data_IF_732240731286
#
_entry.id   IF_732240731286
#
_cell.length_a   1.000
_cell.length_b   1.000
_cell.length_c   1.000
_cell.angle_alpha   90.00
_cell.angle_beta   90.00
_cell.angle_gamma   90.00
#
_symmetry.space_group_name_H-M   'P 1'
#
loop_
_entity.id
_entity.type
_entity.pdbx_description
1 polymer ?
#
# COMPACT_ATOMS: atom_id res chain seq x y z
N UNK A 1 57.73 6.51 16.00
CA UNK A 1 56.44 6.31 15.41
C UNK A 1 56.40 6.74 14.41
N UNK A 2 55.95 5.69 13.48
CA UNK A 2 56.06 5.73 11.93
C UNK A 2 54.54 6.24 10.95
N UNK A 3 54.98 6.17 10.17
CA UNK A 3 54.00 7.23 8.69
C UNK A 3 52.88 6.83 8.57
N UNK A 4 52.86 5.55 8.79
CA UNK A 4 51.43 4.96 8.88
C UNK A 4 50.66 4.76 9.95
N UNK A 5 51.01 5.05 11.47
CA UNK A 5 50.38 5.32 12.67
C UNK A 5 49.70 7.02 12.61
N UNK A 6 50.51 7.89 11.99
CA UNK A 6 50.34 9.09 11.91
C UNK A 6 49.26 9.25 11.02
N UNK A 7 49.17 8.52 9.84
CA UNK A 7 48.09 8.61 8.70
C UNK A 7 46.62 8.06 9.11
N UNK A 8 47.15 7.07 10.23
CA UNK A 8 45.84 6.34 10.46
C UNK A 8 45.29 7.79 11.78
N UNK A 9 45.68 7.93 12.43
CA UNK A 9 45.14 8.97 13.42
C UNK A 9 44.55 10.42 12.79
N UNK A 10 45.34 10.72 11.66
CA UNK A 10 45.07 12.12 11.10
C UNK A 10 43.54 11.37 10.13
N UNK A 11 43.34 10.67 9.73
CA UNK A 11 41.96 10.08 9.16
C UNK A 11 41.09 9.88 10.88
N UNK A 12 41.27 9.28 11.26
CA UNK A 12 40.52 9.22 12.53
C UNK A 12 39.99 10.40 13.58
N UNK A 13 41.00 11.73 12.95
CA UNK A 13 40.38 12.86 13.51
C UNK A 13 38.80 13.03 13.39
N UNK A 14 38.62 13.61 14.36
CA UNK A 14 36.76 13.79 14.32
C UNK A 14 36.89 15.18 13.88
N UNK A 15 36.20 15.63 13.12
CA UNK A 15 35.50 16.96 12.48
C UNK A 15 34.22 17.31 12.82
N UNK A 16 33.77 18.37 12.70
CA UNK A 16 32.49 19.17 12.67
C UNK A 16 32.21 19.10 11.18
N UNK A 17 31.35 19.93 10.87
CA UNK A 17 30.71 20.76 10.01
C UNK A 17 31.76 20.93 8.93
N UNK A 18 32.15 20.41 7.45
CA UNK A 18 33.45 20.66 7.13
C UNK A 18 32.58 21.66 5.92
N UNK A 19 32.60 22.63 5.28
CA UNK A 19 32.61 23.45 4.23
C UNK A 19 32.74 22.42 2.90
N UNK A 20 32.33 22.90 1.49
CA UNK A 20 32.49 22.73 0.70
C UNK A 20 34.16 23.12 0.52
N UNK A 21 34.81 21.93 -0.59
CA UNK A 21 36.24 22.35 -0.72
C UNK A 21 37.09 21.60 -2.10
N UNK A 22 37.94 21.04 -1.98
CA UNK A 22 38.70 20.18 -2.96
C UNK A 22 38.16 18.53 -3.23
N UNK A 23 37.63 18.02 -1.65
CA UNK A 23 37.19 17.12 -0.73
C UNK A 23 35.57 17.78 -1.14
N UNK A 24 34.87 16.35 -0.44
CA UNK A 24 33.20 16.71 -0.69
C UNK A 24 33.03 17.59 1.20
N UNK A 25 32.36 18.02 0.81
CA UNK A 25 31.45 18.79 2.15
C UNK A 25 30.35 18.43 2.90
N UNK A 26 29.76 19.03 4.44
CA UNK A 26 28.99 17.88 4.54
C UNK A 26 27.64 18.39 4.01
N UNK A 27 27.37 19.44 3.28
CA UNK A 27 26.25 19.90 2.76
C UNK A 27 26.13 19.18 1.50
N UNK A 28 26.90 18.92 0.78
CA UNK A 28 26.71 17.95 -0.34
C UNK A 28 26.45 16.92 -0.34
N UNK A 29 26.93 15.93 1.28
CA UNK A 29 26.42 14.77 1.47
C UNK A 29 24.73 14.34 1.66
N UNK A 30 24.78 15.67 2.94
CA UNK A 30 23.32 15.53 2.95
C UNK A 30 22.41 15.78 1.59
N UNK A 31 22.65 16.72 1.03
CA UNK A 31 21.85 17.06 -0.27
C UNK A 31 21.98 16.16 -0.95
N UNK A 32 22.75 15.44 -1.63
CA UNK A 32 22.92 14.41 -2.34
C UNK A 32 21.96 13.05 -2.11
N UNK A 33 21.98 13.05 -0.32
CA UNK A 33 21.24 11.82 0.19
C UNK A 33 19.95 12.12 0.02
N UNK A 34 19.02 13.56 0.79
CA UNK A 34 18.07 13.98 0.89
C UNK A 34 17.38 13.95 -0.56
N UNK A 35 18.54 14.28 -1.92
CA UNK A 35 17.75 14.16 -2.81
C UNK A 35 17.50 12.77 -3.55
N UNK A 36 18.63 12.01 -3.15
CA UNK A 36 18.08 10.39 -3.36
C UNK A 36 16.72 9.91 -2.78
N UNK A 37 16.50 10.25 -1.50
CA UNK A 37 15.37 9.77 -1.03
C UNK A 37 14.21 10.17 -1.46
N UNK A 38 14.14 11.82 -1.78
CA UNK A 38 13.10 12.39 -2.29
C UNK A 38 12.85 11.82 -3.60
N UNK A 39 13.81 11.52 -5.04
CA UNK A 39 13.37 11.47 -5.96
C UNK A 39 13.47 10.22 -6.16
N UNK A 40 13.74 9.05 -5.28
CA UNK A 40 13.47 7.68 -5.47
C UNK A 40 12.20 7.32 -5.04
N UNK A 41 11.78 8.11 -3.57
CA UNK A 41 10.27 7.53 -2.86
C UNK A 41 9.47 8.74 -4.27
N UNK A 42 9.51 9.89 -4.66
CA UNK A 42 8.40 10.47 -5.47
C UNK A 42 8.48 9.54 -6.47
N UNK A 43 9.50 8.99 -7.17
CA UNK A 43 8.84 8.30 -8.47
C UNK A 43 8.44 6.89 -8.53
N UNK A 44 8.48 6.04 -7.45
CA UNK A 44 7.75 4.97 -6.70
C UNK A 44 6.51 5.27 -6.31
N UNK A 45 6.13 6.03 -5.83
CA UNK A 45 4.51 6.30 -5.42
C UNK A 45 3.20 6.37 -6.60
N UNK A 46 2.88 5.46 -5.85
CA UNK A 46 1.53 5.41 -7.17
C UNK A 46 0.34 5.33 -6.40
N UNK A 47 -0.59 6.47 -5.92
CA UNK A 47 -1.34 6.82 -4.78
C UNK A 47 -2.81 6.35 -5.35
N UNK A 48 -3.48 5.86 -4.45
CA UNK A 48 -4.29 5.85 -4.78
C UNK A 48 -5.89 7.03 -5.55
N UNK A 49 -6.30 6.90 -6.01
CA UNK A 49 -7.69 7.43 -6.88
C UNK A 49 -8.71 8.13 -6.19
N UNK A 50 -8.74 9.29 -5.50
CA UNK A 50 -9.36 10.10 -5.17
C UNK A 50 -10.35 11.63 -5.92
N UNK A 51 -11.48 11.29 -5.72
CA UNK A 51 -12.08 12.34 -6.75
C UNK A 51 -11.29 14.15 -6.26
N UNK A 52 -11.26 14.28 -4.93
CA UNK A 52 -11.03 15.52 -4.43
C UNK A 52 -9.74 15.93 -4.83
N UNK A 53 -9.71 16.61 -5.29
CA UNK A 53 -8.53 17.83 -5.97
C UNK A 53 -6.78 17.17 -4.43
N UNK A 54 -7.94 18.43 -3.24
CA UNK A 54 -7.46 18.42 -2.19
C UNK A 54 -7.24 17.18 -1.27
N UNK A 55 -7.83 16.06 -1.04
CA UNK A 55 -7.43 14.94 -0.95
C UNK A 55 -6.77 14.06 -1.56
N UNK A 56 -6.88 14.20 -2.82
CA UNK A 56 -5.65 13.43 -3.71
C UNK A 56 -4.13 14.20 -3.29
N UNK A 57 -4.38 15.44 -3.19
CA UNK A 57 -3.08 16.29 -2.85
C UNK A 57 -1.89 15.81 -1.34
N UNK A 58 -3.25 15.61 -0.35
CA UNK A 58 -2.98 14.91 0.96
C UNK A 58 -2.87 14.06 0.92
N UNK A 59 -3.42 12.61 0.35
CA UNK A 59 -2.84 11.23 0.35
C UNK A 59 -1.92 11.49 -0.02
N UNK A 60 -1.04 11.96 -1.40
CA UNK A 60 -0.10 11.57 -1.76
C UNK A 60 1.11 11.88 -0.90
N UNK A 61 1.04 13.51 -0.30
CA UNK A 61 1.73 13.53 0.63
C UNK A 61 1.68 12.81 1.76
N UNK A 62 1.08 12.52 2.63
CA UNK A 62 0.59 11.19 3.21
C UNK A 62 1.54 9.77 3.27
N UNK A 63 1.29 9.61 2.26
CA UNK A 63 2.43 8.30 1.46
C UNK A 63 3.65 8.61 1.71
N UNK A 64 4.11 9.67 1.10
CA UNK A 64 5.38 10.24 1.26
C UNK A 64 6.09 10.15 2.66
N UNK A 65 5.37 10.75 3.51
CA UNK A 65 5.67 10.92 4.87
C UNK A 65 5.88 9.43 5.50
N UNK A 66 5.30 8.37 4.73
CA UNK A 66 4.53 7.37 5.07
C UNK A 66 6.13 6.09 4.98
N UNK A 67 6.40 6.48 3.48
CA UNK A 67 7.51 6.13 3.11
C UNK A 67 8.76 6.05 3.54
N UNK A 68 9.03 7.60 3.87
CA UNK A 68 10.05 8.19 4.60
C UNK A 68 10.25 7.27 5.86
N UNK A 69 9.14 7.47 6.87
CA UNK A 69 8.97 6.79 8.03
C UNK A 69 9.16 5.26 8.15
N UNK A 70 8.46 4.51 7.17
CA UNK A 70 7.99 3.05 7.25
C UNK A 70 8.64 2.37 5.82
N UNK A 71 9.56 2.53 5.11
CA UNK A 71 9.62 2.48 3.62
C UNK A 71 9.10 0.75 3.84
N UNK A 72 9.55 -0.29 4.47
CA UNK A 72 9.22 -1.46 4.60
C UNK A 72 8.06 -1.61 4.75
N UNK A 73 7.26 -1.09 5.21
CA UNK A 73 5.68 -1.01 5.59
C UNK A 73 5.13 -0.93 4.34
N UNK A 74 5.70 -0.03 3.56
CA UNK A 74 5.26 0.86 1.68
C UNK A 74 5.48 -0.60 1.28
N UNK A 75 6.50 -1.23 1.37
CA UNK A 75 7.09 -2.72 0.06
C UNK A 75 5.90 -3.87 0.81
N UNK A 76 5.38 -3.65 2.16
CA UNK A 76 4.55 -4.86 2.33
C UNK A 76 3.18 -4.36 1.92
N UNK A 77 2.54 -3.20 2.07
CA UNK A 77 1.74 -2.66 0.92
C UNK A 77 1.36 -3.12 -0.57
N UNK A 78 2.44 -2.47 -1.09
CA UNK A 78 3.01 -3.21 -2.08
C UNK A 78 3.06 -4.50 -3.00
N UNK A 79 3.27 -5.32 -1.92
CA UNK A 79 3.34 -7.09 -1.79
C UNK A 79 1.43 -7.43 -1.60
N UNK A 80 0.57 -6.62 -0.61
CA UNK A 80 -0.25 -6.92 -0.75
C UNK A 80 -1.24 -6.43 -1.69
N UNK A 81 -1.15 -5.20 -2.63
CA UNK A 81 -1.96 -4.81 -3.59
C UNK A 81 -1.89 -5.85 -4.48
N UNK A 82 -0.22 -5.84 -5.11
CA UNK A 82 -0.07 -6.92 -6.09
C UNK A 82 -0.46 -8.94 -5.93
N UNK A 83 -1.14 -8.94 -4.58
CA UNK A 83 -1.15 -10.19 -4.55
C UNK A 83 -3.04 -10.17 -4.66
N UNK A 84 -3.99 -8.98 -4.05
CA UNK A 84 -5.02 -8.57 -4.54
C UNK A 84 -5.42 -8.70 -6.06
N UNK A 85 -4.68 -7.84 -6.45
CA UNK A 85 -4.92 -7.57 -8.03
C UNK A 85 -4.07 -9.22 -8.60
N UNK A 86 -3.62 -9.95 -8.08
CA UNK A 86 -3.62 -11.16 -8.80
C UNK A 86 -4.65 -11.92 -8.59
N UNK A 87 -5.30 -11.79 -7.63
CA UNK A 87 -6.73 -12.86 -7.01
C UNK A 87 -7.64 -12.13 -7.96
N UNK A 88 -7.82 -11.18 -8.28
CA UNK A 88 -8.83 -11.01 -8.87
C UNK A 88 -8.67 -10.92 -10.01
N UNK A 89 -7.33 -10.72 -11.00
CA UNK A 89 -7.12 -11.38 -12.55
C UNK A 89 -7.51 -13.12 -12.53
N UNK A 90 -7.18 -13.67 -11.35
CA UNK A 90 -7.36 -15.25 -11.52
C UNK A 90 -8.95 -15.16 -11.05
N UNK A 91 -9.75 -14.53 -10.13
CA UNK A 91 -11.28 -14.78 -10.08
C UNK A 91 -11.91 -14.13 -11.57
N UNK A 92 -11.37 -13.56 -12.26
CA UNK A 92 -11.92 -13.57 -13.69
C UNK A 92 -11.24 -14.33 -14.86
N UNK A 93 -10.40 -14.79 -14.58
CA UNK A 93 -9.60 -15.25 -15.77
C UNK A 93 -10.36 -16.67 -16.63
N UNK A 94 -11.76 -17.41 -16.21
CA UNK A 94 -12.42 -17.76 -16.88
C UNK A 94 -13.35 -17.34 -17.76
N UNK A 95 -14.11 -15.71 -16.91
CA UNK A 95 -14.75 -15.16 -17.94
C UNK A 95 -14.49 -14.08 -18.61
N UNK A 96 -12.95 -14.03 -18.52
CA UNK A 96 -12.05 -13.14 -19.58
C UNK A 96 -11.39 -13.60 -20.72
N UNK A 97 -11.69 -15.26 -20.22
CA UNK A 97 -10.73 -16.07 -21.56
C UNK A 97 -8.95 -15.73 -20.98
N UNK A 98 -8.55 -15.78 -20.15
CA UNK A 98 -7.28 -15.13 -19.68
C UNK A 98 -6.49 -13.32 -20.21
N UNK A 99 -7.57 -12.79 -20.62
CA UNK A 99 -7.02 -11.95 -21.66
C UNK A 99 -7.15 -10.78 -20.60
N UNK A 100 -7.80 -10.26 -19.26
CA UNK A 100 -7.41 -9.73 -18.17
C UNK A 100 -5.76 -9.29 -17.77
N UNK A 101 -5.46 -8.10 -17.95
CA UNK A 101 -4.26 -7.84 -17.45
C UNK A 101 -3.96 -7.02 -16.06
N UNK A 102 -2.94 -7.16 -15.42
CA UNK A 102 -2.22 -7.00 -14.19
C UNK A 102 -3.06 -5.98 -14.08
N UNK A 103 -2.40 -5.17 -14.84
CA UNK A 103 -2.65 -3.37 -14.73
C UNK A 103 -3.89 -3.25 -14.49
N UNK A 104 -5.41 -3.86 -15.21
CA UNK A 104 -6.73 -3.27 -15.02
C UNK A 104 -6.95 -4.01 -13.70
N UNK A 105 -6.92 -4.81 -12.80
CA UNK A 105 -6.95 -5.21 -11.56
C UNK A 105 -6.14 -4.27 -10.87
N UNK A 106 -4.70 -4.04 -10.72
CA UNK A 106 -4.80 -2.73 -10.07
C UNK A 106 -5.50 -1.69 -10.36
N UNK A 107 -6.09 -1.12 -11.03
CA UNK A 107 -7.00 0.12 -11.25
C UNK A 107 -8.16 0.24 -10.77
N UNK A 108 -8.59 -1.18 -10.88
CA UNK A 108 -10.19 -1.44 -10.01
C UNK A 108 -9.28 -1.50 -8.67
N UNK A 109 -8.20 -1.80 -7.89
CA UNK A 109 -7.88 -2.21 -6.82
C UNK A 109 -7.53 -0.39 -6.39
N UNK A 110 -7.06 0.33 -6.45
CA UNK A 110 -6.88 1.63 -6.81
C UNK A 110 -8.09 2.61 -6.76
N UNK A 111 -8.94 1.69 -6.45
CA UNK A 111 -10.54 2.44 -6.46
C UNK A 111 -10.81 3.28 -7.85
N UNK A 112 -10.27 3.09 -8.53
CA UNK A 112 -10.70 3.55 -10.34
C UNK A 112 -11.58 3.50 -10.82
N UNK A 113 -12.62 2.46 -10.28
CA UNK A 113 -13.56 2.15 -11.00
C UNK A 113 -14.82 2.39 -9.78
N UNK A 114 -15.78 3.02 -10.57
CA UNK A 114 -17.01 3.85 -9.08
C UNK A 114 -18.09 3.16 -9.82
N UNK A 115 -19.45 2.79 -9.27
CA UNK A 115 -20.86 3.22 -9.63
C UNK A 115 -21.25 4.17 -9.06
N UNK A 116 -22.28 4.66 -9.92
CA UNK A 116 -23.44 5.49 -9.66
C UNK A 116 -24.47 4.97 -8.69
N UNK A 117 -25.25 6.07 -7.50
CA UNK A 117 -25.55 5.46 -7.17
C UNK A 117 -27.28 6.65 -7.27
N UNK A 118 -28.17 6.51 -7.00
CA UNK A 118 -29.34 7.20 -6.73
C UNK A 118 -29.45 8.01 -8.13
N UNK A 119 -30.46 8.95 -8.10
CA UNK A 119 -30.52 10.11 -9.54
C UNK A 119 -29.89 11.69 -9.46
N UNK A 120 -29.51 11.69 -8.36
CA UNK A 120 -28.37 13.29 -7.49
C UNK A 120 -27.03 12.57 -8.03
N UNK A 121 -26.34 11.95 -8.74
CA UNK A 121 -25.03 11.88 -9.08
C UNK A 121 -24.11 11.27 -7.74
N UNK A 122 -24.94 11.03 -7.26
CA UNK A 122 -24.19 9.65 -5.58
C UNK A 122 -23.49 8.89 -6.58
N UNK A 123 -21.71 8.13 -5.50
CA UNK A 123 -20.87 7.12 -6.18
C UNK A 123 -21.10 6.17 -5.03
N UNK A 124 -20.71 4.95 -5.34
CA UNK A 124 -19.45 3.89 -3.99
C UNK A 124 -18.32 3.22 -5.06
N UNK A 125 -17.47 3.14 -4.59
CA UNK A 125 -16.06 2.64 -5.10
C UNK A 125 -16.95 0.95 -5.47
N UNK A 126 -16.80 0.42 -6.47
CA UNK A 126 -16.56 -1.19 -7.06
C UNK A 126 -15.60 -1.62 -6.20
N UNK A 127 -15.42 -2.58 -5.87
CA UNK A 127 -14.53 -3.51 -5.05
C UNK A 127 -13.57 -4.63 -5.93
N UNK A 128 -13.07 -5.11 -6.27
CA UNK A 128 -12.33 -5.98 -6.94
C UNK A 128 -13.07 -7.34 -7.29
N UNK A 129 -13.83 -7.52 -6.53
CA UNK A 129 -14.65 -8.75 -6.07
C UNK A 129 -15.98 -8.78 -6.52
N UNK A 130 -16.35 -7.48 -6.51
CA UNK A 130 -17.34 -7.19 -7.06
C UNK A 130 -17.84 -7.04 -8.26
N UNK A 131 -16.47 -6.56 -8.83
CA UNK A 131 -16.29 -6.64 -10.17
C UNK A 131 -16.07 -7.86 -10.97
N UNK A 132 -15.39 -8.97 -10.48
CA UNK A 132 -15.68 -10.23 -10.43
C UNK A 132 -16.55 -11.28 -10.37
N UNK A 133 -17.37 -10.79 -9.55
CA UNK A 133 -19.18 -11.13 -9.14
C UNK A 133 -19.56 -11.23 -10.80
N UNK A 134 -19.50 -9.20 -11.03
CA UNK A 134 -20.56 -8.93 -11.87
C UNK A 134 -20.15 -9.27 -13.51
N UNK A 135 -19.00 -9.74 -13.86
CA UNK A 135 -18.05 -10.58 -14.85
C UNK A 135 -18.48 -11.85 -14.91
N UNK A 136 -18.26 -12.90 -13.84
CA UNK A 136 -18.39 -14.12 -13.99
C UNK A 136 -20.06 -14.56 -13.57
N UNK A 137 -21.03 -13.92 -13.24
CA UNK A 137 -22.47 -13.99 -13.22
C UNK A 137 -23.06 -13.57 -15.03
N UNK A 138 -22.38 -13.30 -15.98
CA UNK A 138 -22.62 -12.27 -17.43
C UNK A 138 -23.37 -11.53 -17.30
N UNK A 139 -23.07 -10.46 -16.20
CA UNK A 139 -24.13 -9.25 -16.16
C UNK A 139 -23.35 -8.27 -16.69
N UNK A 140 -21.99 -8.13 -16.54
CA UNK A 140 -20.92 -7.24 -17.37
C UNK A 140 -20.13 -8.25 -18.43
N UNK A 141 -20.56 -7.79 -19.35
CA UNK A 141 -19.74 -8.74 -20.69
C UNK A 141 -18.38 -8.30 -20.81
N UNK A 142 -16.87 -9.11 -21.16
CA UNK A 142 -15.66 -9.16 -21.63
C UNK A 142 -15.90 -9.28 -23.09
N UNK A 143 -14.66 -8.28 -23.77
CA UNK A 143 -14.50 -6.63 -23.35
C UNK A 143 -15.63 -6.04 -22.79
N UNK A 144 -15.25 -5.11 -22.04
CA UNK A 144 -16.03 -3.79 -21.36
C UNK A 144 -16.43 -3.27 -22.15
N UNK A 145 -17.82 -2.76 -22.28
CA UNK A 145 -18.80 -1.70 -22.63
C UNK A 145 -17.70 -0.03 -22.43
N UNK A 146 -17.71 0.92 -23.62
CA UNK A 146 -17.05 1.69 -23.93
C UNK A 146 -17.13 2.86 -22.03
N UNK A 147 -17.81 2.53 -21.54
CA UNK A 147 -17.91 3.16 -19.87
C UNK A 147 -17.97 2.53 -18.87
N UNK A 148 -17.47 1.11 -18.85
CA UNK A 148 -16.14 0.68 -18.57
C UNK A 148 -15.53 -0.13 -19.00
N UNK A 149 -14.27 1.02 -19.90
CA UNK A 149 -13.60 0.51 -20.13
C UNK A 149 -12.24 0.71 -19.26
N UNK A 150 -11.30 -0.55 -19.43
CA UNK A 150 -10.52 -0.13 -18.84
C UNK A 150 -8.84 -0.36 -20.22
N UNK A 151 -9.30 0.37 -21.30
CA UNK A 151 -8.13 0.33 -21.88
C UNK A 151 -6.98 0.61 -21.48
N UNK A 152 -5.15 0.10 -21.83
CA UNK A 152 -4.80 0.90 -22.10
C UNK A 152 -4.48 1.88 -22.32
N UNK A 153 -4.82 2.40 -23.50
CA UNK A 153 -5.22 3.95 -23.68
C UNK A 153 -5.67 5.31 -23.04
N UNK A 154 -6.79 4.87 -21.72
CA UNK A 154 -7.53 5.21 -21.35
C UNK A 154 -6.79 5.59 -20.09
N UNK A 155 -6.02 4.40 -19.56
CA UNK A 155 -4.81 4.17 -18.05
C UNK A 155 -3.57 5.05 -18.24
N UNK A 156 -2.93 4.82 -19.42
CA UNK A 156 -1.83 5.30 -19.74
C UNK A 156 -1.38 6.99 -20.36
N UNK A 157 -2.45 7.37 -20.75
CA UNK A 157 -2.38 8.82 -21.87
C UNK A 157 -1.51 9.68 -20.33
N UNK A 158 -1.03 9.21 -19.71
CA UNK A 158 -0.20 10.62 -18.74
C UNK A 158 1.26 10.12 -18.43
N UNK A 159 1.79 9.00 -19.14
CA UNK A 159 2.92 8.18 -19.47
C UNK A 159 4.35 9.16 -19.60
N UNK A 160 4.23 9.96 -20.16
CA UNK A 160 5.51 10.98 -20.86
C UNK A 160 6.50 12.13 -20.20
N UNK A 161 5.50 12.53 -19.60
CA UNK A 161 6.49 13.38 -18.61
C UNK A 161 7.07 12.55 -17.28
N UNK A 162 6.66 11.56 -16.86
CA UNK A 162 6.98 10.64 -15.87
C UNK A 162 8.27 9.94 -16.36
N UNK A 163 8.58 9.55 -17.86
CA UNK A 163 9.53 9.01 -18.02
C UNK A 163 11.22 9.67 -18.35
N UNK A 164 10.89 10.70 -17.94
CA UNK A 164 12.11 11.98 -17.85
C UNK A 164 12.74 11.84 -16.58
N UNK A 165 11.30 11.87 -15.52
CA UNK A 165 11.52 11.90 -14.55
C UNK A 165 12.26 10.37 -13.37
N UNK A 166 11.55 9.55 -14.18
CA UNK A 166 11.97 8.19 -14.07
C UNK A 166 14.03 8.34 -14.57
N UNK A 167 14.19 8.59 -15.70
CA UNK A 167 15.06 8.20 -16.36
C UNK A 167 16.48 9.11 -14.68
N UNK A 168 16.29 10.52 -14.99
CA UNK A 168 16.40 11.16 -14.16
C UNK A 168 17.00 10.77 -12.33
N UNK A 169 16.20 9.70 -11.86
CA UNK A 169 16.13 9.26 -10.58
C UNK A 169 16.51 7.80 -11.08
N UNK A 170 16.67 7.41 -11.74
CA UNK A 170 17.42 6.07 -12.21
C UNK A 170 18.87 6.50 -11.85
N UNK A 171 19.19 7.16 -13.10
CA UNK A 171 20.73 8.54 -12.62
C UNK A 171 21.14 8.44 -11.32
N UNK A 172 19.96 9.62 -10.76
CA UNK A 172 20.66 9.72 -9.27
C UNK A 172 20.78 8.50 -8.03
N UNK A 173 19.94 7.80 -8.44
CA UNK A 173 20.24 6.42 -7.78
C UNK A 173 21.40 5.72 -8.12
N UNK A 174 21.53 5.38 -8.98
CA UNK A 174 22.79 4.88 -9.74
C UNK A 174 24.32 5.26 -9.45
N UNK A 175 24.27 6.93 -9.72
CA UNK A 175 25.58 7.50 -9.11
C UNK A 175 25.58 7.51 -7.54
N UNK A 176 24.88 7.48 -7.15
CA UNK A 176 25.07 7.87 -5.32
C UNK A 176 25.52 6.41 -4.99
N UNK A 177 24.64 5.24 -5.07
CA UNK A 177 24.80 3.69 -4.72
C UNK A 177 26.29 3.67 -5.16
N UNK A 178 26.56 4.09 -6.54
CA UNK A 178 28.06 3.69 -7.54
C UNK A 178 29.26 4.60 -6.14
N UNK A 179 29.20 5.62 -5.37
CA UNK A 179 29.53 6.32 -4.75
C UNK A 179 30.00 5.87 -3.55
N UNK A 180 28.81 5.59 -3.36
CA UNK A 180 29.26 4.58 -2.02
C UNK A 180 29.81 3.55 -1.68
N UNK A 181 29.19 2.63 -2.63
CA UNK A 181 30.15 1.24 -3.16
C UNK A 181 31.47 1.67 -3.59
N UNK A 182 32.16 2.62 -4.17
CA UNK A 182 33.52 3.00 -4.64
C UNK A 182 34.12 3.30 -2.56
N UNK A 183 33.75 4.28 -1.81
CA UNK A 183 33.81 4.67 -0.88
C UNK A 183 34.20 3.05 0.14
N UNK A 184 33.49 2.83 0.14
CA UNK A 184 32.99 0.95 0.77
C UNK A 184 34.58 0.24 0.38
N UNK A 185 34.81 0.29 -0.80
CA UNK A 185 36.28 -0.29 -1.51
C UNK A 185 37.16 0.47 -1.08
N UNK A 186 37.20 1.13 -0.81
CA UNK A 186 38.45 1.89 -1.06
C UNK A 186 38.89 1.72 1.00
N UNK A 187 37.66 1.90 1.60
CA UNK A 187 37.58 1.26 3.44
C UNK A 187 37.73 3.39 3.88
N UNK A 188 37.12 3.99 2.65
CA UNK A 188 36.42 5.28 3.36
C UNK A 188 35.54 4.80 4.13
N UNK A 189 35.03 5.75 5.35
CA UNK A 189 33.95 5.75 6.15
C UNK A 189 32.37 6.48 5.26
N UNK A 190 31.99 5.91 5.62
CA UNK A 190 29.97 5.91 5.02
C UNK A 190 29.19 6.67 5.80
N UNK A 191 28.86 8.10 5.72
CA UNK A 191 28.38 8.88 6.76
C UNK A 191 27.04 8.21 7.38
N UNK A 192 26.48 8.21 8.26
CA UNK A 192 24.72 7.38 9.08
C UNK A 192 24.14 7.62 7.63
N UNK A 193 24.01 8.71 7.57
CA UNK A 193 22.84 9.18 6.73
C UNK A 193 23.13 8.54 5.01
N UNK A 194 24.07 8.47 4.32
CA UNK A 194 24.45 7.74 3.26
C UNK A 194 23.86 5.77 3.64
N UNK A 195 24.66 5.56 4.67
CA UNK A 195 23.82 4.45 5.02
C UNK A 195 22.55 3.96 4.69
N UNK A 196 21.96 4.87 5.42
CA UNK A 196 20.58 5.24 5.69
C UNK A 196 19.72 5.01 4.14
N UNK A 197 20.10 6.04 3.21
CA UNK A 197 19.60 6.16 1.76
C UNK A 197 19.99 5.20 0.93
N UNK A 198 21.08 4.18 1.13
CA UNK A 198 21.19 2.89 0.89
C UNK A 198 19.82 1.80 0.80
N UNK A 199 19.76 1.97 2.30
CA UNK A 199 18.49 0.85 2.99
C UNK A 199 17.48 1.50 2.27
N UNK A 200 16.91 2.97 1.69
CA UNK A 200 16.03 3.35 1.62
C UNK A 200 16.04 3.10 -0.69
N UNK A 201 16.56 2.73 -0.59
CA UNK A 201 17.08 2.55 -2.49
C UNK A 201 16.61 0.99 -2.54
N UNK A 202 17.12 0.09 -1.70
CA UNK A 202 16.67 -1.05 -1.94
C UNK A 202 15.50 -1.41 -1.94
N UNK A 203 14.89 -0.70 -0.64
CA UNK A 203 13.77 -0.86 -0.44
C UNK A 203 12.46 -0.43 -1.48
N UNK A 204 12.91 0.90 -2.12
CA UNK A 204 12.23 1.72 -3.51
C UNK A 204 12.06 0.42 -4.09
N UNK A 205 13.30 -0.03 -4.62
CA UNK A 205 13.77 -0.88 -5.44
C UNK A 205 12.52 -2.21 -5.83
N UNK A 206 12.93 -2.74 -4.48
CA UNK A 206 11.52 -4.03 -4.10
C UNK A 206 10.00 -3.35 -4.31
N UNK A 207 9.56 -2.02 -3.92
CA UNK A 207 8.73 -1.64 -3.84
C UNK A 207 8.21 -1.65 -5.59
N UNK A 208 9.17 -0.89 -6.53
CA UNK A 208 9.27 -0.58 -7.63
C UNK A 208 8.64 -2.17 -8.35
N UNK A 209 9.64 -3.30 -8.19
CA UNK A 209 9.07 -4.45 -8.55
C UNK A 209 7.74 -5.11 -8.25
N UNK A 210 7.12 -4.82 -7.14
CA UNK A 210 5.91 -5.32 -6.95
C UNK A 210 4.74 -4.14 -8.11
N UNK A 211 5.37 -3.23 -8.02
CA UNK A 211 4.21 -2.39 -8.61
C UNK A 211 4.67 -1.77 -10.20
N UNK A 212 5.20 -2.76 -10.59
CA UNK A 212 5.80 -2.24 -12.38
C UNK A 212 4.58 -2.34 -13.05
N UNK A 213 3.48 -2.93 -12.79
CA UNK A 213 2.55 -2.99 -13.94
C UNK A 213 1.42 -2.33 -12.93
N UNK A 214 1.38 -1.12 -11.98
CA UNK A 214 0.51 -0.61 -10.85
C UNK A 214 0.14 0.70 -11.72
N UNK A 215 -0.84 1.24 -12.11
CA UNK A 215 -0.57 2.63 -13.09
C UNK A 215 -0.12 3.77 -12.27
N UNK A 216 0.41 5.10 -12.38
CA UNK A 216 0.90 5.82 -11.99
C UNK A 216 0.17 6.97 -12.49
N UNK A 217 -0.35 7.67 -11.99
CA UNK A 217 -0.65 9.65 -11.37
C UNK A 217 -1.94 9.35 -12.81
N UNK A 218 -2.65 8.19 -12.30
CA UNK A 218 -4.12 8.53 -12.40
C UNK A 218 -4.73 9.67 -11.97
N UNK A 219 -5.52 10.46 -12.08
CA UNK A 219 -6.41 11.46 -11.27
C UNK A 219 -8.11 11.29 -11.75
N UNK A 220 -8.40 10.55 -12.26
CA UNK A 220 -10.04 9.90 -12.52
C UNK A 220 -10.05 8.14 -12.66
N UNK A 221 -10.97 8.81 -11.86
CA UNK A 221 -12.16 7.35 -11.50
C UNK A 221 -12.78 7.34 -13.03
N UNK A 222 -13.72 6.28 -13.35
CA UNK A 222 -14.43 5.70 -14.68
C UNK A 222 -15.56 5.67 -13.26
N UNK A 223 -16.90 6.27 -13.82
CA UNK A 223 -18.16 6.28 -13.54
C UNK A 223 -18.78 5.24 -14.02
N UNK A 224 -19.22 3.70 -13.92
CA UNK A 224 -19.92 3.18 -14.26
C UNK A 224 -21.61 3.00 -14.34
N UNK A 225 -22.67 2.82 -14.91
CA UNK A 225 -23.68 2.37 -14.44
C UNK A 225 -24.08 1.01 -14.23
N UNK A 226 -24.70 0.51 -12.85
CA UNK A 226 -24.77 -0.51 -12.64
C UNK A 226 -25.88 -1.39 -13.53
N UNK A 227 -25.53 -2.87 -14.00
CA UNK A 227 -26.24 -3.55 -14.49
C UNK A 227 -27.63 -3.65 -13.74
N UNK A 228 -28.61 -4.35 -14.64
CA UNK A 228 -30.01 -4.65 -13.81
C UNK A 228 -29.11 -6.16 -13.39
N UNK A 229 -30.37 -6.30 -11.76
CA UNK A 229 -29.72 -7.17 -11.34
C UNK A 229 -31.33 -7.84 -10.67
N UNK A 230 -31.27 -9.09 -10.13
CA UNK A 230 -32.35 -9.60 -9.24
C UNK A 230 -31.79 -9.13 -7.77
N UNK A 231 -33.08 -9.02 -6.78
CA UNK A 231 -32.96 -8.74 -5.45
C UNK A 231 -31.50 -9.59 -4.35
N UNK A 232 -31.64 -10.84 -5.26
CA UNK A 232 -30.55 -11.92 -4.80
C UNK A 232 -29.40 -11.67 -4.97
N UNK A 233 -29.02 -11.38 -6.72
CA UNK A 233 -27.53 -11.22 -7.16
C UNK A 233 -27.22 -10.18 -6.52
N UNK A 234 -28.24 -8.49 -6.27
CA UNK A 234 -27.95 -7.71 -5.68
C UNK A 234 -27.22 -7.47 -4.04
N UNK A 235 -28.07 -8.53 -3.35
CA UNK A 235 -27.47 -9.05 -1.94
C UNK A 235 -26.10 -9.39 -1.60
N UNK A 236 -26.43 -10.56 -2.71
CA UNK A 236 -24.74 -10.81 -3.28
C UNK A 236 -23.95 -10.08 -3.40
N UNK A 237 -23.83 -9.07 -4.06
CA UNK A 237 -23.35 -8.11 -4.72
C UNK A 237 -22.68 -7.00 -3.55
N UNK A 238 -23.99 -7.30 -2.91
CA UNK A 238 -23.52 -5.34 -2.16
C UNK A 238 -22.50 -5.91 -0.90
N UNK A 239 -23.04 -7.36 -0.30
CA UNK A 239 -22.06 -8.34 0.42
C UNK A 239 -20.58 -8.51 0.09
N UNK A 240 -20.25 -8.31 -1.21
CA UNK A 240 -18.83 -8.36 -1.78
C UNK A 240 -17.85 -6.93 -1.28
N UNK A 241 -18.90 -5.98 -0.63
CA UNK A 241 -18.40 -4.67 -0.61
C UNK A 241 -17.46 -4.60 0.62
N UNK A 242 -16.01 -3.79 0.47
CA UNK A 242 -14.89 -3.81 1.68
C UNK A 242 -15.84 -2.77 3.05
N UNK A 243 -15.71 -1.95 2.42
CA UNK A 243 -16.03 -0.42 3.31
C UNK A 243 -16.93 0.74 2.45
N UNK A 244 -17.51 1.26 3.29
CA UNK A 244 -18.10 2.34 2.95
C UNK A 244 -17.65 3.54 3.18
N UNK A 245 -16.17 3.88 3.82
CA UNK A 245 -15.13 5.05 3.74
C UNK A 245 -15.05 6.34 2.85
N UNK A 246 -15.11 5.39 1.22
CA UNK A 246 -15.06 5.82 0.39
C UNK A 246 -16.20 6.36 -0.68
N UNK A 247 -17.20 6.12 -0.06
CA UNK A 247 -19.00 6.09 -0.86
C UNK A 247 -19.17 7.25 -0.75
N UNK A 248 -19.92 7.65 -1.56
CA UNK A 248 -21.06 9.24 -1.49
C UNK A 248 -21.96 8.76 -2.14
N UNK A 249 -22.92 7.90 -1.37
CA UNK A 249 -23.87 7.80 -2.57
C UNK A 249 -24.80 9.19 -2.24
N UNK A 250 -24.92 10.09 -1.26
CA UNK A 250 -25.34 11.00 -1.14
C UNK A 250 -24.48 12.44 -1.91
N UNK A 251 -24.65 13.07 -2.77
CA UNK A 251 -23.38 14.22 -3.24
C UNK A 251 -24.14 15.27 -2.01
N UNK A 252 -25.49 15.81 -1.33
CA UNK A 252 -25.07 16.74 -0.44
C UNK A 252 -24.78 16.65 0.64
N UNK A 253 -24.45 15.13 1.04
CA UNK A 253 -23.63 15.08 2.68
C UNK A 253 -22.21 15.39 2.55
N UNK A 254 -21.92 15.36 3.54
CA UNK A 254 -20.34 16.30 3.74
C UNK A 254 -19.18 15.47 3.10
N UNK A 255 -17.96 16.50 2.81
CA UNK A 255 -17.31 15.84 1.80
C UNK A 255 -16.22 14.67 3.15
N UNK A 256 -15.94 13.56 2.69
CA UNK A 256 -15.11 12.53 3.35
C UNK A 256 -13.99 13.64 4.48
N UNK A 257 -13.86 13.18 5.58
CA UNK A 257 -12.58 13.44 6.32
C UNK A 257 -11.46 13.15 5.57
N UNK A 258 -10.64 14.42 5.72
CA UNK A 258 -9.30 14.73 5.06
C UNK A 258 -8.45 13.57 6.24
N UNK A 259 -8.62 12.92 7.29
CA UNK A 259 -7.95 12.05 7.97
C UNK A 259 -7.70 10.75 7.50
N UNK A 260 -8.65 10.36 6.15
CA UNK A 260 -9.01 9.18 5.59
C UNK A 260 -7.47 9.23 4.62
N UNK A 261 -6.69 10.57 4.34
CA UNK A 261 -5.43 10.30 3.50
C UNK A 261 -4.20 9.65 4.42
N UNK A 262 -4.62 9.35 5.40
CA UNK A 262 -4.13 8.80 6.18
C UNK A 262 -4.32 7.09 6.50
N UNK A 263 -5.34 6.49 6.50
CA UNK A 263 -5.81 5.06 6.40
C UNK A 263 -5.05 4.13 5.81
N UNK A 264 -5.00 3.10 6.38
CA UNK A 264 -4.22 1.52 5.80
C UNK A 264 -5.95 0.94 5.25
N UNK A 265 -6.21 0.69 4.25
CA UNK A 265 -7.30 0.14 3.39
C UNK A 265 -7.45 -1.59 4.47
N UNK A 266 -8.80 -2.00 4.96
CA UNK A 266 -8.09 -3.31 4.38
C UNK A 266 -8.43 -4.20 3.36
N UNK A 267 -7.28 -4.90 3.20
CA UNK A 267 -6.83 -5.80 1.69
C UNK A 267 -7.75 -6.38 1.30
N UNK A 268 -8.62 -6.99 2.12
CA UNK A 268 -9.25 -8.29 2.13
C UNK A 268 -10.79 -8.17 1.74
N UNK A 269 -11.43 -8.64 0.72
CA UNK A 269 -12.72 -9.35 0.80
C UNK A 269 -12.57 -10.45 0.92
N UNK A 270 -12.99 -11.40 1.94
CA UNK A 270 -12.76 -13.10 1.71
C UNK A 270 -13.07 -13.27 0.46
N UNK A 271 -11.66 -14.79 -0.31
CA UNK A 271 -12.01 -15.02 -1.36
C UNK A 271 -13.42 -16.47 -1.12
N UNK A 272 -13.12 -17.01 0.13
CA UNK A 272 -14.56 -17.29 0.05
C UNK A 272 -16.02 -16.71 0.14
N UNK A 273 -16.21 -15.64 0.83
CA UNK A 273 -17.30 -14.99 0.41
C UNK A 273 -17.41 -14.77 -1.11
N UNK A 274 -16.67 -14.38 -1.92
CA UNK A 274 -16.63 -14.49 -3.46
C UNK A 274 -17.01 -15.85 -3.98
N UNK A 275 -16.66 -16.91 -3.46
CA UNK A 275 -16.81 -17.84 -3.84
C UNK A 275 -18.81 -18.71 -3.19
N UNK A 276 -18.80 -18.32 -2.19
CA UNK A 276 -20.13 -18.38 -1.72
C UNK A 276 -21.20 -17.38 -2.53
N UNK A 277 -20.82 -16.23 -3.32
CA UNK A 277 -21.22 -15.20 -4.17
C UNK A 277 -22.11 -16.39 -5.31
N UNK A 278 -20.68 -16.52 -5.36
CA UNK A 278 -20.46 -17.04 -7.21
C UNK A 278 -21.00 -18.36 -7.24
N UNK A 279 -20.62 -19.34 -6.21
CA UNK A 279 -21.74 -20.27 -6.56
C UNK A 279 -23.29 -20.36 -6.35
N UNK A 280 -23.49 -19.11 -5.63
CA UNK A 280 -25.28 -18.79 -5.12
C UNK A 280 -25.89 -18.43 -6.73
N UNK A 281 -24.85 -17.45 -7.39
CA UNK A 281 -25.63 -17.20 -8.57
C UNK A 281 -25.46 -18.36 -9.95
N UNK A 282 -24.68 -19.34 -10.11
CA UNK A 282 -25.00 -20.07 -10.26
C UNK A 282 -25.93 -21.64 -10.85
N UNK A 283 -26.22 -21.53 -8.83
CA UNK A 283 -27.14 -22.63 -8.94
C UNK A 283 -28.79 -21.94 -9.49
N UNK A 284 -29.03 -20.42 -9.63
CA UNK A 284 -30.32 -19.87 -10.41
C UNK A 284 -29.82 -20.26 -11.41
N UNK A 285 -29.22 -21.09 -12.81
CA UNK A 285 -29.00 -21.01 -13.64
C UNK A 285 -29.41 -22.68 -14.33
N UNK A 286 -29.56 -22.98 -14.01
CA UNK A 286 -29.74 -24.61 -14.27
C UNK A 286 -31.36 -24.82 -14.40
N UNK A 287 -31.95 -24.54 -15.61
CA UNK A 287 -33.30 -26.05 -15.32
C UNK A 287 -32.98 -26.90 -15.96
N UNK A 288 -33.21 -28.25 -14.88
CA UNK A 288 -32.92 -29.73 -14.95
C UNK A 288 -34.48 -29.81 -15.92
N UNK A 289 -33.82 -30.21 -16.96
CA UNK A 289 -35.32 -31.21 -18.03
C UNK A 289 -35.08 -32.85 -16.71
N UNK A 290 -36.59 -32.48 -16.00
CA UNK A 290 -36.45 -34.07 -16.33
C UNK A 290 -38.29 -34.03 -16.07
N UNK A 291 -38.02 -34.86 -16.92
CA UNK A 291 -38.93 -36.12 -17.88
C UNK A 291 -40.04 -36.77 -16.92
N UNK A 292 -41.33 -36.91 -17.44
CA UNK A 292 -42.43 -37.41 -16.95
C UNK A 292 -42.31 -38.72 -15.96
N UNK A 293 -43.54 -37.88 -14.52
CA UNK A 293 -43.98 -39.37 -13.72
C UNK A 293 -45.08 -39.03 -13.53
N UNK A 294 -46.01 -39.99 -13.95
CA UNK A 294 -47.63 -39.90 -13.77
C UNK A 294 -47.74 -39.73 -12.09
N UNK A 295 -49.11 -39.38 -12.01
CA UNK A 295 -49.63 -39.84 -10.63
C UNK A 295 -49.59 -38.64 -9.18
N UNK A 296 -50.81 -38.25 -8.29
CA UNK A 296 -51.80 -38.56 -8.33
C UNK A 296 -52.15 -37.60 -7.35
N UNK A 297 -53.71 -36.61 -7.86
CA UNK A 297 -54.25 -35.58 -7.22
C UNK A 297 -54.16 -35.30 -5.72
N UNK A 298 -53.91 -35.09 -4.53
CA UNK A 298 -55.11 -33.97 -4.07
C UNK A 298 -55.11 -32.47 -3.55
N UNK A 299 -56.38 -32.02 -4.13
CA UNK A 299 -56.58 -31.21 -3.55
C UNK A 299 -56.39 -30.30 -2.30
N UNK A 300 -55.85 -28.99 -2.38
CA UNK A 300 -56.73 -28.08 -1.44
C UNK A 300 -56.36 -26.64 -1.78
N UNK A 301 -57.23 -26.24 -1.96
CA UNK A 301 -57.74 -24.55 -2.61
C UNK A 301 -57.76 -24.10 -1.24
N UNK A 302 -56.54 -23.14 -1.55
CA UNK A 302 -56.69 -21.12 -0.76
C UNK A 302 -56.35 -20.76 -1.65
N UNK A 303 -56.56 -19.89 -2.13
CA UNK A 303 -56.92 -18.43 -3.16
C UNK A 303 -56.74 -16.75 -2.08
N UNK A 304 -55.53 -17.05 -2.11
CA UNK A 304 -55.18 -15.77 -1.43
C UNK A 304 -54.82 -14.42 -2.58
N UNK A 305 -55.42 -13.95 -2.60
CA UNK A 305 -55.17 -12.76 -4.27
C UNK A 305 -54.08 -11.73 -3.52
N UNK A 306 -53.02 -11.42 -4.63
CA UNK A 306 -52.00 -10.87 -4.61
C UNK A 306 -52.57 -9.34 -4.95
N UNK A 307 -52.48 -8.35 -3.65
CA UNK A 307 -52.90 -7.39 -4.24
C UNK A 307 -51.59 -6.17 -4.48
N UNK A 308 -52.06 -5.72 -6.21
CA UNK A 308 -50.78 -4.63 -6.50
C UNK A 308 -50.80 -3.08 -6.47
N UNK A 309 -49.85 -3.00 -5.80
CA UNK A 309 -49.75 -1.62 -5.02
C UNK A 309 -48.13 -1.00 -5.13
N UNK A 310 -47.74 -0.35 -5.70
CA UNK A 310 -46.78 0.70 -6.03
C UNK A 310 -45.98 1.30 -4.92
N UNK A 311 -46.38 1.20 -3.41
CA UNK A 311 -45.67 1.70 -2.65
C UNK A 311 -44.44 0.95 -1.74
N UNK A 312 -44.41 -0.35 -2.24
CA UNK A 312 -42.95 -1.14 -1.55
C UNK A 312 -41.79 -0.82 -2.03
N UNK A 313 -41.65 -0.33 -3.70
CA UNK A 313 -40.42 0.14 -4.07
C UNK A 313 -39.71 1.57 -3.64
N UNK A 314 -40.20 1.88 -3.23
CA UNK A 314 -39.77 3.25 -2.53
C UNK A 314 -39.55 2.91 -1.15
N UNK A 315 -39.81 2.10 -0.70
CA UNK A 315 -39.29 1.71 1.11
C UNK A 315 -37.97 1.24 1.02
N UNK A 316 -38.03 0.02 -0.02
CA UNK A 316 -36.57 -0.51 -0.18
C UNK A 316 -35.64 -0.04 -0.39
N UNK A 317 -35.35 1.16 -0.77
CA UNK A 317 -34.00 2.33 -0.86
C UNK A 317 -33.59 2.32 0.57
N UNK A 318 -34.41 2.45 1.69
CA UNK A 318 -34.00 3.10 2.83
C UNK A 318 -33.77 2.50 3.89
N UNK A 319 -34.12 0.55 3.99
CA UNK A 319 -33.87 -0.14 4.79
C UNK A 319 -32.76 -1.27 4.63
N UNK A 320 -31.60 -0.97 4.24
CA UNK A 320 -30.26 -2.08 4.45
C UNK A 320 -29.05 -1.37 4.87
N UNK A 321 -28.83 -1.43 6.38
CA UNK A 321 -27.52 -0.92 6.74
C UNK A 321 -26.26 -1.76 5.97
N UNK A 322 -25.61 -1.01 5.00
CA UNK A 322 -24.71 -1.58 4.42
C UNK A 322 -23.78 -2.62 5.23
N UNK A 323 -24.09 -3.62 5.96
CA UNK A 323 -23.11 -4.30 6.78
C UNK A 323 -22.44 -5.45 5.34
N UNK A 324 -20.90 -5.27 5.35
CA UNK A 324 -19.72 -6.29 5.51
C UNK A 324 -19.98 -7.18 6.03
N UNK A 325 -19.60 -8.50 5.19
CA UNK A 325 -20.16 -9.90 5.32
C UNK A 325 -19.12 -10.38 6.96
N UNK A 326 -20.10 -10.85 7.69
CA UNK A 326 -19.88 -11.21 9.07
C UNK A 326 -18.44 -12.52 8.61
N UNK A 327 -17.47 -11.88 9.32
CA UNK A 327 -16.61 -12.74 9.47
C UNK A 327 -16.56 -13.65 10.68
N UNK A 328 -17.16 -14.71 10.91
CA UNK A 328 -17.55 -15.44 12.38
C UNK A 328 -16.60 -14.81 13.72
N UNK A 329 -17.22 -13.86 14.48
CA UNK A 329 -16.61 -13.49 15.40
C UNK A 329 -17.61 -12.32 15.99
N UNK A 330 -18.23 -12.15 17.32
CA UNK A 330 -18.76 -11.67 17.84
C UNK A 330 -18.62 -10.09 18.09
N UNK A 331 -17.86 -9.40 17.27
CA UNK A 331 -17.54 -8.00 17.56
C UNK A 331 -18.72 -6.92 16.54
N UNK A 332 -18.63 -6.01 17.75
CA UNK A 332 -19.91 -4.67 17.59
C UNK A 332 -19.31 -3.94 16.49
N UNK A 333 -20.57 -3.12 15.59
CA UNK A 333 -20.48 -2.61 14.54
C UNK A 333 -19.85 -1.53 14.37
N UNK A 334 -19.33 -1.01 15.19
CA UNK A 334 -19.04 0.18 15.72
C UNK A 334 -16.97 0.70 15.90
N UNK A 335 -16.77 -0.51 15.86
CA UNK A 335 -14.96 -0.65 16.09
C UNK A 335 -14.25 -0.19 14.73
N UNK A 336 -13.89 1.03 15.03
CA UNK A 336 -12.66 1.81 13.75
C UNK A 336 -11.54 0.85 13.85
N UNK A 337 -11.61 -0.23 12.90
CA UNK A 337 -10.38 -0.63 12.00
C UNK A 337 -9.48 0.21 11.69
N UNK A 338 -8.04 0.15 12.35
CA UNK A 338 -6.98 1.07 12.19
C UNK A 338 -6.17 0.30 10.69
N UNK A 339 -5.71 -1.24 10.66
CA UNK A 339 -5.29 -1.67 9.88
C UNK A 339 -5.68 -3.21 10.01
N UNK A 340 -5.36 -4.07 8.86
CA UNK A 340 -6.00 -5.93 9.10
C UNK A 340 -5.04 -6.51 8.10
N UNK A 341 -4.51 -7.66 8.22
CA UNK A 341 -3.97 -8.60 7.59
C UNK A 341 -4.38 -9.31 6.65
N UNK A 342 -4.08 -9.47 5.88
CA UNK A 342 -4.90 -10.26 4.33
C UNK A 342 -4.60 -11.27 4.88
N UNK A 343 -5.52 -12.03 4.99
CA UNK A 343 -5.44 -13.53 5.31
C UNK A 343 -5.12 -14.85 4.35
N UNK A 344 -4.46 -14.35 3.05
CA UNK A 344 -3.01 -14.60 2.09
C UNK A 344 -2.06 -14.53 2.37
N UNK A 345 -2.38 -13.43 3.12
CA UNK A 345 -0.41 -13.80 4.11
C UNK A 345 -0.02 -14.04 5.13
N UNK A 346 -1.06 -13.32 6.29
CA UNK A 346 -0.95 -13.98 7.36
C UNK A 346 -1.07 -14.99 8.15
N UNK A 347 0.09 -15.55 8.70
CA UNK A 347 0.44 -16.94 9.40
C UNK A 347 0.12 -18.07 8.06
N UNK A 348 0.21 -17.44 7.02
CA UNK A 348 0.91 -18.41 6.19
C UNK A 348 2.29 -18.84 6.14
N UNK A 349 2.98 -19.93 5.25
CA UNK A 349 4.14 -20.43 5.26
C UNK A 349 5.23 -19.17 4.69
N UNK A 350 4.61 -18.57 4.25
CA UNK A 350 5.47 -17.24 3.43
C UNK A 350 5.41 -15.96 4.54
N UNK A 351 4.93 -16.11 5.68
CA UNK A 351 4.77 -15.19 7.07
C UNK A 351 6.09 -14.61 7.04
N UNK A 352 7.02 -15.55 7.43
CA UNK A 352 8.16 -15.35 8.38
C UNK A 352 9.26 -14.89 7.26
N UNK A 353 9.10 -14.62 5.94
CA UNK A 353 9.63 -14.10 4.89
C UNK A 353 8.97 -12.34 4.95
N UNK A 354 7.50 -12.42 4.61
CA UNK A 354 7.18 -11.14 5.26
C UNK A 354 7.43 -10.51 6.49
N UNK A 355 7.50 -10.97 7.51
CA UNK A 355 8.49 -10.24 8.51
C UNK A 355 9.79 -10.15 8.55
N UNK A 356 10.35 -10.89 8.07
CA UNK A 356 11.71 -10.54 7.83
C UNK A 356 11.76 -9.13 6.86
N UNK A 357 11.21 -9.12 5.77
CA UNK A 357 10.86 -8.07 4.53
C UNK A 357 10.70 -6.66 5.73
N UNK A 358 9.48 -7.08 6.88
CA UNK A 358 8.96 -5.48 6.86
C UNK A 358 10.32 -5.51 8.74
N UNK A 359 11.03 -6.06 8.76
CA UNK A 359 12.40 -5.44 9.73
C UNK A 359 13.42 -5.44 8.89
N UNK A 360 13.62 -5.97 7.54
CA UNK A 360 14.89 -5.36 7.03
C UNK A 360 15.74 -4.08 6.61
N UNK A 361 14.70 -2.92 6.45
CA UNK A 361 14.71 -1.50 6.77
C UNK A 361 15.96 -1.45 8.68
N UNK A 362 14.74 -1.66 9.00
CA UNK A 362 15.64 -1.48 10.92
C UNK A 362 16.84 -1.91 10.96
N UNK A 363 16.55 -3.59 10.24
CA UNK A 363 18.04 -4.01 10.27
C UNK A 363 19.26 -3.67 9.95
N UNK A 364 19.24 -3.13 8.35
CA UNK A 364 19.77 -2.22 8.00
C UNK A 364 20.64 -1.41 8.71
N UNK A 365 20.17 -0.59 9.05
CA UNK A 365 20.68 0.45 10.07
C UNK A 365 21.56 -0.32 10.90
N UNK A 366 21.67 -1.48 11.88
CA UNK A 366 22.31 -1.85 12.53
C UNK A 366 23.93 -2.38 12.26
N UNK A 367 24.00 -2.45 10.96
CA UNK A 367 25.07 -2.00 10.24
C UNK A 367 26.15 -0.81 10.70
N UNK A 368 25.55 0.17 10.84
CA UNK A 368 26.45 1.14 11.75
C UNK A 368 26.23 1.35 12.80
N UNK A 369 26.10 -0.22 13.37
CA UNK A 369 26.61 -0.19 15.35
C UNK A 369 27.32 0.40 15.30
N UNK A 370 28.36 0.77 15.38
CA UNK A 370 29.78 1.28 15.82
C UNK A 370 29.95 2.64 14.89
N UNK A 371 29.19 3.49 14.37
CA UNK A 371 29.12 4.68 14.22
C UNK A 371 29.41 5.70 14.90
N UNK A 372 30.26 6.88 14.57
CA UNK A 372 30.95 7.62 15.38
C UNK A 372 29.83 8.72 15.55
N UNK A 373 29.26 8.96 16.41
CA UNK A 373 28.56 10.24 17.51
C UNK A 373 29.19 10.84 18.17
N UNK A 374 28.68 12.29 18.84
CA UNK A 374 28.97 13.24 19.35
C UNK A 374 29.14 13.01 20.86
N UNK A 375 28.20 12.09 21.20
CA UNK A 375 28.01 11.75 23.00
C UNK A 375 27.78 10.04 22.82
N UNK A 376 28.07 9.86 24.17
CA UNK A 376 27.41 8.33 24.25
C UNK A 376 26.36 8.02 24.52
N UNK A 377 25.52 9.06 24.60
CA UNK A 377 24.00 9.41 24.80
C UNK A 377 23.20 8.90 23.12
N UNK A 378 23.98 9.66 22.49
CA UNK A 378 23.46 9.90 20.91
C UNK A 378 23.86 8.22 20.27
N UNK A 379 24.73 7.85 20.58
CA UNK A 379 25.34 6.68 20.41
C UNK A 379 24.33 5.26 20.75
N UNK A 380 24.03 5.47 22.02
CA UNK A 380 22.99 4.16 22.91
C UNK A 380 21.94 5.33 22.02
N UNK A 381 21.13 5.96 21.63
CA UNK A 381 19.92 6.74 21.46
C UNK A 381 19.64 5.95 19.91
N UNK A 382 20.61 6.25 19.25
CA UNK A 382 20.99 5.17 17.60
C UNK A 382 20.85 3.82 17.78
N UNK A 383 21.58 3.06 18.78
CA UNK A 383 21.49 1.54 18.85
C UNK A 383 20.01 1.14 19.48
N UNK A 384 19.27 1.81 20.25
CA UNK A 384 18.13 1.69 21.03
C UNK A 384 17.04 1.41 20.13
N UNK A 385 16.94 2.86 19.33
CA UNK A 385 16.35 3.47 17.70
C UNK A 385 16.39 2.32 17.29
N UNK A 386 17.49 1.72 16.73
CA UNK A 386 17.64 1.10 15.67
C UNK A 386 17.17 -0.51 15.87
N UNK A 387 17.51 -1.02 17.18
CA UNK A 387 16.93 -1.94 17.50
C UNK A 387 15.24 -1.89 17.65
N UNK A 388 14.76 -0.93 18.53
CA UNK A 388 13.45 -0.61 18.83
C UNK A 388 12.88 -0.68 17.53
N UNK A 389 12.70 0.03 16.62
CA UNK A 389 12.59 0.03 15.47
C UNK A 389 12.07 -1.30 14.89
N UNK A 390 13.33 -2.48 15.05
CA UNK A 390 12.80 -4.28 14.76
C UNK A 390 12.03 -4.58 15.37
N UNK A 391 12.18 -4.34 16.89
CA UNK A 391 11.16 -5.00 17.87
C UNK A 391 9.89 -4.56 17.82
N UNK A 392 9.26 -2.98 17.47
CA UNK A 392 8.43 -2.68 17.66
C UNK A 392 7.89 -2.98 16.40
N UNK A 393 8.24 -3.33 15.29
CA UNK A 393 7.58 -3.30 13.99
C UNK A 393 7.31 -4.68 13.99
N UNK A 394 7.84 -5.62 14.46
CA UNK A 394 7.79 -7.15 14.91
C UNK A 394 6.84 -7.75 15.10
N UNK A 395 6.18 -6.73 16.91
CA UNK A 395 5.59 -6.73 17.80
C UNK A 395 4.26 -6.47 17.03
N UNK A 396 4.27 -5.07 16.19
CA UNK A 396 3.03 -4.51 15.53
C UNK A 396 2.58 -5.70 14.07
N UNK A 397 3.72 -6.50 13.19
CA UNK A 397 2.83 -7.60 12.64
C UNK A 397 2.35 -8.82 13.18
N UNK A 398 2.71 -9.01 14.50
CA UNK A 398 2.21 -9.87 14.77
C UNK A 398 0.70 -10.04 15.45
N UNK A 399 0.13 -8.76 15.16
CA UNK A 399 -1.59 -8.51 15.80
C UNK A 399 -2.10 -8.66 14.20
N UNK A 400 -3.18 -9.57 13.81
CA UNK A 400 -3.68 -9.71 12.32
C UNK A 400 -4.39 -8.38 12.66
N UNK A 401 -5.14 -8.04 13.45
CA UNK A 401 -5.76 -6.89 13.35
C UNK A 401 -5.83 -5.48 14.48
N UNK A 402 -5.43 -4.43 14.23
CA UNK A 402 -5.09 -3.70 15.30
C UNK A 402 -6.69 -2.44 14.83
N UNK A 403 -7.33 -2.34 15.77
CA UNK A 403 -8.71 -1.71 15.91
C UNK A 403 -8.85 -0.84 17.32
N UNK A 404 -9.64 0.17 17.28
CA UNK A 404 -9.45 0.88 18.53
C UNK A 404 -10.60 0.25 19.34
N UNK A 405 -10.37 -0.83 20.08
CA UNK A 405 -10.89 -0.82 20.91
C UNK A 405 -10.15 -1.71 22.16
N UNK A 406 -10.76 -1.20 23.52
CA UNK A 406 -10.28 -1.69 24.53
C UNK A 406 -10.41 -3.12 25.25
N UNK A 407 -9.32 -3.72 25.04
CA UNK A 407 -9.63 -5.55 25.19
C UNK A 407 -8.22 -5.48 26.60
N UNK A 408 -7.74 -4.70 27.41
CA UNK A 408 -7.40 -4.52 28.28
C UNK A 408 -5.90 -4.00 28.18
N UNK A 409 -4.41 -4.61 28.44
CA UNK A 409 -3.19 -4.37 28.70
C UNK A 409 -2.94 -4.34 27.33
N UNK A 410 -3.17 -5.64 26.54
CA UNK A 410 -2.99 -5.70 25.23
C UNK A 410 -3.22 -4.48 24.44
N UNK A 411 -4.24 -3.68 24.12
CA UNK A 411 -4.63 -2.20 23.62
C UNK A 411 -3.94 -1.68 23.64
N UNK A 412 -2.88 -1.93 25.07
CA UNK A 412 -1.67 -0.95 24.87
C UNK A 412 -0.76 -0.99 23.76
N UNK A 413 -0.08 -2.21 23.79
CA UNK A 413 1.22 -3.33 23.33
C UNK A 413 0.85 -2.51 21.88
N UNK A 414 -1.15 -3.05 21.25
CA UNK A 414 -1.43 -3.09 20.09
C UNK A 414 -1.53 -1.64 19.55
N UNK A 415 -1.21 -0.58 20.03
CA UNK A 415 -1.65 0.59 19.95
C UNK A 415 -0.21 2.17 20.49
N UNK A 416 0.58 1.35 21.09
CA UNK A 416 1.94 2.04 21.65
C UNK A 416 2.78 1.22 21.01
N UNK A 417 2.83 -0.02 20.46
CA UNK A 417 4.64 -0.30 19.25
C UNK A 417 4.23 0.34 18.20
N UNK A 418 3.17 0.41 17.31
CA UNK A 418 3.28 1.21 16.36
C UNK A 418 4.23 3.00 16.55
N UNK A 419 3.42 3.59 17.46
CA UNK A 419 4.04 4.67 17.69
C UNK A 419 5.17 4.81 18.33
N UNK A 420 5.74 3.90 19.16
CA UNK A 420 7.04 3.89 19.73
C UNK A 420 8.26 3.31 18.30
N UNK A 421 7.64 2.46 17.57
CA UNK A 421 8.40 2.29 16.00
C UNK A 421 8.35 3.44 15.12
N UNK A 422 7.32 4.59 15.17
CA UNK A 422 7.65 5.84 14.43
C UNK A 422 8.63 6.99 15.20
N UNK A 423 8.30 6.81 16.42
CA UNK A 423 9.95 7.41 17.63
C UNK A 423 10.94 6.95 17.56
N UNK A 424 11.13 5.75 17.29
CA UNK A 424 12.55 5.24 16.78
C UNK A 424 13.11 5.98 15.22
N UNK A 425 11.83 5.69 14.65
CA UNK A 425 12.63 5.82 13.12
C UNK A 425 12.73 7.34 12.75
N UNK A 426 11.98 8.44 13.73
CA UNK A 426 12.18 10.00 13.81
C UNK A 426 13.68 10.21 14.51
N UNK A 427 13.73 9.70 15.78
CA UNK A 427 15.24 9.40 16.23
C UNK A 427 16.07 8.88 15.61
N UNK A 428 16.59 8.01 14.57
CA UNK A 428 17.31 7.38 13.78
C UNK A 428 17.49 8.84 13.26
N UNK A 429 16.29 9.13 12.22
CA UNK A 429 16.29 10.33 10.85
C UNK A 429 17.29 11.12 12.23
N UNK A 430 17.24 12.02 12.69
CA UNK A 430 17.79 12.82 13.39
C UNK A 430 18.72 12.99 13.23
N UNK A 431 19.29 12.09 14.25
CA UNK A 431 20.87 11.00 14.95
C UNK A 431 21.73 10.77 13.41
N UNK A 432 21.16 10.58 11.78
CA UNK A 432 21.89 10.72 10.89
C UNK A 432 21.87 11.86 10.55
N UNK A 433 21.77 12.80 10.92
CA UNK A 433 22.05 14.12 10.51
C UNK A 433 22.62 15.28 11.95
N UNK A 434 22.46 14.91 12.92
CA UNK A 434 23.30 15.25 14.38
C UNK A 434 24.79 14.29 14.50
N UNK A 435 24.59 13.47 13.56
CA UNK A 435 26.79 12.32 13.38
C UNK A 435 27.49 13.77 12.66
N UNK A 436 27.20 14.34 11.77
CA UNK A 436 27.65 15.30 11.07
C UNK A 436 28.29 16.32 11.87
N UNK A 437 28.05 16.27 13.33
CA UNK A 437 28.78 17.04 14.71
C UNK A 437 30.15 16.96 14.81
N UNK A 438 29.99 15.57 14.63
CA UNK A 438 31.56 14.64 15.00
C UNK A 438 31.70 13.13 14.04
N UNK A 439 32.26 13.56 12.62
CA UNK A 439 32.12 12.79 11.78
C UNK A 439 34.45 12.66 11.53
N UNK A 440 34.20 11.47 11.09
CA UNK A 440 35.83 11.51 10.87
C UNK A 440 36.46 12.18 9.56
N UNK A 441 37.75 12.59 9.82
CA UNK A 441 38.42 13.08 8.81
C UNK A 441 37.65 12.56 7.16
N UNK A 442 38.09 10.99 6.82
CA UNK A 442 38.01 9.81 5.98
C UNK A 442 36.60 10.19 5.63
N UNK A 443 35.55 10.79 6.44
CA UNK A 443 34.04 10.80 5.98
C UNK A 443 33.84 11.51 4.33
N UNK A 444 35.04 12.77 4.71
CA UNK A 444 34.98 13.71 3.63
C UNK A 444 35.84 13.64 2.59
N UNK A 445 36.60 12.63 2.64
CA UNK A 445 37.84 12.23 1.78
C UNK A 445 37.37 11.72 0.65
N UNK A 446 37.71 12.40 -0.91
CA UNK A 446 37.24 12.24 -2.31
C UNK A 446 38.18 11.18 -2.22
N UNK A 447 37.85 9.74 -3.38
CA UNK A 447 38.78 9.12 -4.17
C UNK A 447 38.96 9.83 -5.70
N UNK A 448 40.02 10.20 -5.31
CA UNK A 448 40.09 10.44 -7.26
C UNK A 448 40.21 9.43 -8.07
N UNK A 449 39.82 9.45 -9.23
CA UNK A 449 39.28 8.19 -10.04
C UNK A 449 40.05 8.75 -11.01
N UNK A 450 40.80 9.94 -11.03
CA UNK A 450 42.00 10.89 -12.18
C UNK A 450 43.10 10.45 -12.14
N UNK A 451 43.62 9.25 -11.19
CA UNK A 451 45.16 8.70 -11.06
C UNK A 451 44.88 7.24 -11.82
N UNK A 452 44.10 7.20 -12.59
CA UNK A 452 44.17 5.75 -13.48
C UNK A 452 44.04 6.19 -14.76
N UNK A 453 43.37 7.32 -14.82
CA UNK A 453 43.09 7.39 -16.43
C UNK A 453 44.14 8.64 -16.65
N UNK A 454 45.11 8.33 -16.92
CA UNK A 454 46.06 9.66 -17.47
C UNK A 454 47.46 8.87 -17.85
#
# INVERSE_FOLDING_TARGET
MDRTSRNVTYQNELVGWTPEGNDRGTWSIIATALVTIVVCTWTVLHPRIHLGRKLRRTHRFCQLVKQVLAPELETIEALQEYLQARKTMRCCAEATRNEMKLMQSFYIGMMGLRYKVGKEGGHCVMWPLQYAYLLNSGLVSWPPARDWDLSEEHVEDKSKADGLLKLVAIWQVLWFTANCITRGAHHLELAPLESMTLAYVVQVILTYCLWWKKPKDISTASLVDLPEMTDEQRIQFENLSMEATYDRPDPTADPPSMSIAWYIIPRDCSESAYLIAKAGSQSTTTPRPSSSSKHKDISTEHTEKVPTSPRRAKALHTMIPRTGVKTGGSDPIDTKVITEWDDSLYMTKWWPLVCLLGVSFGAVHMVSWNAIFPTRVELWLWRMSSLGSVVFGLVTMHFKKIAFRWQGAVTIVKLGCPVLYVVCRVAMLAEAIAAFRAMPRSTYQTYEIVNYVF
#
